data_IF_412500245568
#
_entry.id   IF_412500245568
#
_cell.length_a   1.000
_cell.length_b   1.000
_cell.length_c   1.000
_cell.angle_alpha   90.00
_cell.angle_beta   90.00
_cell.angle_gamma   90.00
#
_symmetry.space_group_name_H-M   'P 1'
#
loop_
_entity.id
_entity.type
_entity.pdbx_description
1 polymer ?
#
# COMPACT_ATOMS: atom_id res chain seq x y z
N UNK A 1 14.44 -3.98 20.62
CA UNK A 1 15.16 -2.97 20.94
C UNK A 1 13.96 -1.90 20.42
N UNK A 2 13.90 -0.80 20.97
CA UNK A 2 12.98 0.28 20.07
C UNK A 2 13.77 1.46 19.06
N UNK A 3 13.56 1.71 18.12
CA UNK A 3 14.10 2.07 16.77
C UNK A 3 14.41 3.80 17.46
N UNK A 4 14.36 4.84 17.23
CA UNK A 4 14.42 6.23 17.30
C UNK A 4 14.65 7.43 18.39
N UNK A 5 15.46 6.12 19.42
CA UNK A 5 15.65 6.93 20.46
C UNK A 5 16.83 8.33 20.57
N UNK A 6 17.86 7.96 19.56
CA UNK A 6 18.58 9.25 19.60
C UNK A 6 18.11 10.01 18.60
N UNK A 7 17.79 11.45 18.76
CA UNK A 7 17.73 12.48 18.10
C UNK A 7 18.89 12.70 16.89
N UNK A 8 18.52 13.51 15.96
CA UNK A 8 19.36 13.64 14.45
C UNK A 8 18.96 12.43 13.69
N UNK A 9 20.07 12.23 12.86
CA UNK A 9 20.10 11.07 12.09
C UNK A 9 19.27 9.64 12.03
N UNK A 10 19.28 8.87 13.96
CA UNK A 10 18.33 7.91 13.59
C UNK A 10 17.23 7.94 12.95
N UNK A 11 16.71 9.28 13.15
CA UNK A 11 15.06 9.78 12.91
C UNK A 11 15.02 10.41 11.61
N UNK A 12 16.58 10.67 11.27
CA UNK A 12 16.08 11.13 9.34
C UNK A 12 15.61 10.19 8.73
N UNK A 13 15.48 9.14 8.36
CA UNK A 13 14.33 8.40 8.22
C UNK A 13 12.99 8.48 8.17
N UNK A 14 12.26 8.84 9.12
CA UNK A 14 11.00 9.41 9.66
C UNK A 14 11.15 10.83 8.47
N UNK A 15 11.56 11.63 8.56
CA UNK A 15 11.54 12.48 7.44
C UNK A 15 11.65 12.78 6.13
N UNK A 16 12.80 11.76 5.57
CA UNK A 16 12.62 11.44 4.40
C UNK A 16 11.69 10.74 4.15
N UNK A 17 11.09 9.82 4.64
CA UNK A 17 9.67 8.98 3.54
C UNK A 17 8.91 10.25 3.14
N UNK A 18 7.97 10.64 4.25
CA UNK A 18 7.33 11.64 3.85
C UNK A 18 7.44 12.47 3.13
N UNK A 19 8.79 13.19 2.58
CA UNK A 19 9.50 13.80 1.26
C UNK A 19 8.92 13.08 0.06
N UNK A 20 9.63 11.73 0.40
CA UNK A 20 9.78 11.03 -1.01
C UNK A 20 8.62 10.79 -1.45
N UNK A 21 7.10 10.88 -1.03
CA UNK A 21 6.05 10.46 -1.86
C UNK A 21 5.73 11.40 -2.71
N UNK A 22 5.06 11.05 -3.91
CA UNK A 22 4.69 11.57 -5.38
C UNK A 22 3.55 12.40 -5.27
N UNK A 23 4.08 13.53 -5.39
CA UNK A 23 2.63 14.55 -5.28
C UNK A 23 2.99 15.24 -5.98
N UNK A 24 2.25 15.85 -7.02
CA UNK A 24 1.94 16.73 -8.49
C UNK A 24 3.34 16.23 -9.12
N UNK A 25 3.87 15.02 -9.48
CA UNK A 25 5.02 14.49 -10.15
C UNK A 25 6.31 14.47 -9.36
N UNK A 26 6.25 15.52 -8.38
CA UNK A 26 7.96 15.13 -7.32
C UNK A 26 7.68 14.49 -6.20
N UNK A 27 8.60 14.03 -5.69
CA UNK A 27 10.08 14.23 -6.80
C UNK A 27 9.96 13.11 -8.06
N UNK A 28 10.56 13.83 -8.68
CA UNK A 28 10.32 13.12 -10.59
C UNK A 28 10.86 11.76 -10.07
N UNK A 29 11.94 12.01 -9.77
CA UNK A 29 12.44 10.22 -10.06
C UNK A 29 11.39 9.11 -9.13
N UNK A 30 10.79 9.87 -7.86
CA UNK A 30 10.04 8.62 -7.39
C UNK A 30 8.44 8.42 -8.45
N UNK A 31 8.35 9.98 -9.07
CA UNK A 31 6.57 9.90 -9.72
C UNK A 31 7.09 8.66 -11.03
N UNK A 32 8.08 8.94 -11.67
CA UNK A 32 8.50 8.04 -12.95
C UNK A 32 8.66 6.78 -12.38
N UNK A 33 9.11 6.53 -11.23
CA UNK A 33 9.12 4.99 -10.45
C UNK A 33 8.12 4.27 -10.53
N UNK A 34 7.11 4.80 -9.73
CA UNK A 34 5.63 4.76 -9.30
C UNK A 34 4.85 4.70 -10.69
N UNK A 35 4.87 5.64 -11.46
CA UNK A 35 4.31 5.39 -12.91
C UNK A 35 4.29 4.23 -13.64
N UNK A 36 6.29 3.34 -13.81
CA UNK A 36 6.32 3.01 -14.84
C UNK A 36 5.86 1.60 -13.56
N UNK A 37 5.85 1.01 -12.24
CA UNK A 37 5.56 -0.29 -12.05
C UNK A 37 3.62 0.07 -11.87
N UNK A 38 3.23 1.15 -11.93
CA UNK A 38 1.65 1.00 -11.90
C UNK A 38 1.19 0.67 -13.22
N UNK A 39 2.07 0.89 -14.37
CA UNK A 39 1.42 0.61 -15.94
C UNK A 39 1.97 -0.51 -15.82
N UNK A 40 3.07 -1.90 -15.52
CA UNK A 40 2.83 -2.86 -15.63
C UNK A 40 1.90 -3.40 -14.69
N UNK A 41 1.56 -3.08 -13.74
CA UNK A 41 -0.07 -3.48 -12.50
C UNK A 41 -0.55 -3.43 -13.32
N UNK A 42 -1.17 -2.74 -14.00
CA UNK A 42 -2.29 -2.69 -15.02
C UNK A 42 -2.42 -3.65 -16.43
N UNK A 43 -1.39 -4.00 -16.41
CA UNK A 43 -0.84 -5.32 -17.91
C UNK A 43 -0.80 -6.48 -17.04
N UNK A 44 -0.30 -6.56 -15.90
CA UNK A 44 0.47 -7.74 -15.07
C UNK A 44 -0.39 -9.36 -14.44
N UNK A 45 -0.48 -10.11 -15.20
CA UNK A 45 -1.59 -11.51 -14.39
C UNK A 45 -1.23 -11.82 -13.25
N UNK A 46 0.22 -11.03 -12.65
CA UNK A 46 0.40 -12.00 -10.90
C UNK A 46 -0.71 -11.53 -10.31
N UNK A 47 -1.15 -12.89 -9.51
CA UNK A 47 -2.30 -12.98 -8.68
C UNK A 47 -2.24 -11.79 -7.68
N UNK A 48 -3.14 -10.66 -7.47
CA UNK A 48 -3.08 -10.34 -6.24
C UNK A 48 -4.35 -9.75 -5.10
N UNK A 49 -4.03 -9.69 -3.89
CA UNK A 49 -4.59 -9.35 -3.33
C UNK A 49 -4.75 -8.02 -2.35
N UNK A 50 -5.63 -7.46 -2.48
CA UNK A 50 -5.71 -5.84 -2.26
C UNK A 50 -6.67 -5.68 -0.99
N UNK A 51 -6.12 -5.58 0.15
CA UNK A 51 -6.55 -5.41 1.10
C UNK A 51 -6.77 -4.13 1.63
N UNK A 52 -7.75 -3.50 0.78
CA UNK A 52 -8.51 -2.30 1.44
C UNK A 52 -8.81 -2.05 2.84
N UNK A 53 -8.21 -0.50 3.07
CA UNK A 53 -9.05 -0.33 4.70
C UNK A 53 -9.85 0.86 4.62
N UNK A 54 -11.10 0.75 5.39
CA UNK A 54 -12.38 1.78 5.39
C UNK A 54 -12.37 2.28 7.00
N UNK A 55 -12.07 3.27 7.09
CA UNK A 55 -12.14 4.38 6.13
C UNK A 55 -10.67 5.01 5.11
N UNK A 56 -9.85 3.98 5.59
CA UNK A 56 -8.24 4.08 5.01
C UNK A 56 -7.66 5.66 4.86
N UNK A 57 -6.95 6.02 4.58
CA UNK A 57 -6.31 7.04 4.45
C UNK A 57 -5.44 6.93 2.87
N UNK A 58 -4.84 6.56 1.63
CA UNK A 58 -4.36 6.63 0.81
C UNK A 58 -5.02 6.47 0.03
N UNK A 59 -5.82 5.56 0.29
CA UNK A 59 -7.15 5.36 -0.47
C UNK A 59 -8.71 5.41 -0.10
N UNK A 60 -8.70 6.22 0.13
CA UNK A 60 -9.48 7.25 0.81
C UNK A 60 -9.51 8.62 -0.48
N UNK A 61 -9.08 8.69 -1.23
CA UNK A 61 -8.86 9.35 -2.59
C UNK A 61 -9.50 8.33 -3.61
N UNK A 62 -10.65 8.75 -3.93
CA UNK A 62 -11.44 8.27 -4.88
C UNK A 62 -11.08 7.43 -6.34
N UNK A 63 -10.06 8.31 -6.87
CA UNK A 63 -9.08 8.18 -7.97
C UNK A 63 -7.92 7.20 -7.78
N UNK A 64 -7.37 6.77 -6.95
CA UNK A 64 -6.35 5.93 -6.33
C UNK A 64 -7.17 4.25 -6.28
N UNK A 65 -8.54 4.53 -5.61
CA UNK A 65 -8.86 3.48 -5.39
C UNK A 65 -9.97 2.83 -6.31
N UNK A 66 -10.03 3.66 -7.30
CA UNK A 66 -10.63 3.05 -8.72
C UNK A 66 -9.43 2.73 -9.19
N UNK A 67 -8.36 3.08 -9.76
CA UNK A 67 -7.15 2.71 -10.14
C UNK A 67 -6.71 1.18 -9.95
N UNK A 68 -6.38 1.20 -8.40
CA UNK A 68 -6.22 0.38 -7.79
C UNK A 68 -7.09 -0.86 -7.83
N UNK A 69 -8.60 -0.85 -7.84
CA UNK A 69 -9.58 -1.88 -8.07
C UNK A 69 -9.39 -2.47 -10.03
N UNK A 70 -9.14 -1.60 -10.71
CA UNK A 70 -9.21 -1.71 -12.17
C UNK A 70 -7.63 -2.59 -12.61
N UNK A 71 -7.19 -3.11 -11.35
CA UNK A 71 -5.95 -4.50 -11.66
C UNK A 71 -6.78 -5.53 -11.81
N UNK A 72 -5.66 -6.24 -13.18
CA UNK A 72 -6.24 -7.74 -13.39
C UNK A 72 -6.00 -8.79 -11.93
N UNK A 73 -6.26 -9.76 -12.36
CA UNK A 73 -6.16 -10.73 -11.09
C UNK A 73 -6.24 -10.53 -10.01
N UNK A 74 -7.18 -9.74 -9.30
CA UNK A 74 -6.76 -9.34 -8.06
C UNK A 74 -8.20 -9.71 -6.84
N UNK A 75 -7.90 -10.12 -6.29
CA UNK A 75 -9.08 -10.15 -5.08
C UNK A 75 -9.16 -9.60 -4.09
N UNK A 76 -10.20 -8.72 -3.68
CA UNK A 76 -10.27 -7.48 -3.02
C UNK A 76 -11.20 -7.92 -1.31
N UNK A 77 -10.28 -7.73 -0.55
CA UNK A 77 -11.00 -7.83 0.96
C UNK A 77 -10.67 -6.42 1.71
N UNK A 78 -12.22 -6.22 2.32
CA UNK A 78 -12.37 -4.50 2.80
C UNK A 78 -12.06 -5.18 4.16
N UNK A 79 -11.33 -4.19 4.91
CA UNK A 79 -11.01 -4.40 6.61
C UNK A 79 -11.53 -3.11 7.16
N UNK A 80 -11.78 -2.96 8.57
CA UNK A 80 -11.62 -1.73 9.74
C UNK A 80 -10.44 -1.20 9.75
N UNK A 81 -10.29 -0.07 9.34
CA UNK A 81 -9.13 1.05 9.99
C UNK A 81 -8.68 2.13 9.16
N UNK A 82 -7.32 2.61 9.10
CA UNK A 82 -6.91 3.77 9.13
C UNK A 82 -5.60 3.49 7.91
N UNK A 83 -4.62 3.77 8.05
CA UNK A 83 -3.15 3.70 7.31
C UNK A 83 -1.96 2.83 8.12
N UNK A 84 -2.70 2.56 9.06
CA UNK A 84 -1.58 1.37 10.34
C UNK A 84 -2.98 0.49 10.23
N UNK A 85 -2.97 -0.19 9.29
CA UNK A 85 -4.45 -1.61 9.63
C UNK A 85 -4.26 -2.43 9.68
N UNK A 86 -2.95 -3.16 9.86
CA UNK A 86 -2.27 -4.22 10.87
C UNK A 86 -2.41 -4.25 12.56
N UNK A 87 -2.41 -3.11 12.45
CA UNK A 87 -2.61 -2.58 14.41
C UNK A 87 -4.25 -2.83 14.34
N UNK A 88 -4.97 -2.65 13.62
CA UNK A 88 -6.26 -2.57 13.94
C UNK A 88 -7.32 -4.02 13.66
N UNK A 89 -7.07 -4.13 11.99
CA UNK A 89 -7.51 -5.30 12.13
C UNK A 89 -6.50 -6.42 11.43
N UNK A 90 -5.25 -6.68 12.58
CA UNK A 90 -4.34 -7.80 12.05
C UNK A 90 -4.87 -9.16 11.73
N UNK A 91 -6.01 -9.74 12.19
CA UNK A 91 -6.70 -10.73 12.47
C UNK A 91 -7.20 -10.83 11.03
N UNK A 92 -8.22 -10.38 10.77
CA UNK A 92 -8.89 -10.22 9.23
C UNK A 92 -7.96 -10.30 8.43
N UNK A 93 -6.99 -9.55 8.30
CA UNK A 93 -5.89 -9.19 7.00
C UNK A 93 -5.43 -10.97 7.33
N UNK A 94 -4.78 -11.22 8.57
CA UNK A 94 -4.35 -12.64 8.16
C UNK A 94 -4.97 -13.76 7.92
N UNK A 95 -6.14 -13.87 8.24
CA UNK A 95 -7.04 -14.75 7.54
C UNK A 95 -7.56 -14.92 6.20
N UNK A 96 -7.27 -13.27 5.82
CA UNK A 96 -7.30 -13.07 4.22
C UNK A 96 -6.55 -13.61 3.10
N UNK A 97 -5.25 -13.22 3.95
CA UNK A 97 -3.56 -13.91 3.63
C UNK A 97 -3.87 -15.81 3.46
N UNK A 98 -4.56 -16.38 4.49
CA UNK A 98 -4.27 -17.05 4.64
C UNK A 98 -5.03 -18.15 4.40
N UNK A 99 -6.59 -17.53 3.71
CA UNK A 99 -7.28 -17.99 2.83
C UNK A 99 -6.98 -17.93 0.98
N UNK A 100 -6.31 -16.88 1.00
CA UNK A 100 -5.63 -16.69 -0.62
C UNK A 100 -4.79 -17.46 -0.83
N UNK A 101 -3.66 -17.65 0.09
CA UNK A 101 -2.48 -18.41 -0.44
C UNK A 101 -2.67 -19.87 -0.96
N UNK A 102 -3.64 -20.58 -0.69
CA UNK A 102 -3.96 -21.78 -1.17
C UNK A 102 -4.94 -21.43 -2.25
N UNK A 103 -5.15 -20.89 -2.25
CA UNK A 103 -5.99 -20.12 -3.96
C UNK A 103 -4.75 -20.53 -5.00
N UNK A 104 -3.91 -20.04 -5.26
CA UNK A 104 -2.84 -19.46 -6.16
C UNK A 104 -2.62 -20.75 -7.07
N UNK A 105 -2.66 -22.21 -7.02
CA UNK A 105 -2.58 -23.02 -7.41
C UNK A 105 -0.79 -24.09 -7.16
#
# INVERSE_FOLDING_TARGET
MRPYLEPGESRRPTLTWPREVPIAGQPAGNAEIIGAYSAWLAESEVPKLFIQADPGIIFSVPELRKFARSLPNQKIVQVYGKHFVQEISGDAIGRAVAEWIPSLG
#
